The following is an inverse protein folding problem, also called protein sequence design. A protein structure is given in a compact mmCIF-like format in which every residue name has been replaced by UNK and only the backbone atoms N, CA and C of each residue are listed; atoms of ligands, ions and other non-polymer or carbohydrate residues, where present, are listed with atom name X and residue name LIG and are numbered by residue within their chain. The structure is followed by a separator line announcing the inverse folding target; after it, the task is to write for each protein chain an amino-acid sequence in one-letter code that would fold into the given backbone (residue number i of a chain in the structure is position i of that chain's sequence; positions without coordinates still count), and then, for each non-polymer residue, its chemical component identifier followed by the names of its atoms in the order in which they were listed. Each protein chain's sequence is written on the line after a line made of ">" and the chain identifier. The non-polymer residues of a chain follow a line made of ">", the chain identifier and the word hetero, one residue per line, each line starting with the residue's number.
data_IF_016479927491
#
_entry.id   IF_016479927491
#
_cell.length_a   1.000
_cell.length_b   1.000
_cell.length_c   1.000
_cell.angle_alpha   90.00
_cell.angle_beta   90.00
_cell.angle_gamma   90.00
#
_symmetry.space_group_name_H-M   'P 1'
#
loop_
_entity.id
_entity.type
_entity.pdbx_description
1 polymer ?
#
# COMPACT_ATOMS: atom_id res chain seq x y z
N UNK A 1 27.78 -19.51 13.15
CA UNK A 1 27.44 -20.16 11.66
C UNK A 1 26.61 -21.31 11.43
N UNK A 2 25.59 -20.58 10.71
CA UNK A 2 24.82 -21.72 9.82
C UNK A 2 23.09 -21.10 9.02
N UNK A 3 23.90 -20.75 8.25
CA UNK A 3 22.67 -21.23 7.26
C UNK A 3 21.08 -20.73 7.41
N UNK A 4 20.73 -19.34 7.42
CA UNK A 4 18.95 -18.56 7.62
C UNK A 4 19.46 -18.53 5.99
N UNK A 5 19.09 -19.56 4.98
CA UNK A 5 18.63 -19.41 3.73
C UNK A 5 17.98 -18.66 3.21
N UNK A 6 19.01 -17.53 2.93
CA UNK A 6 19.09 -16.58 1.80
C UNK A 6 18.48 -17.38 -0.14
N UNK A 7 17.11 -17.63 0.21
CA UNK A 7 17.01 -18.48 -0.89
C UNK A 7 15.63 -18.77 -1.49
N UNK A 8 14.38 -18.28 -1.32
CA UNK A 8 13.43 -17.88 -1.83
C UNK A 8 13.26 -16.30 -2.70
N UNK A 9 14.30 -16.28 -3.12
CA UNK A 9 14.28 -15.06 -3.97
C UNK A 9 13.79 -15.45 -5.11
N UNK A 10 13.30 -13.91 -6.17
CA UNK A 10 13.02 -14.14 -7.48
C UNK A 10 11.50 -14.34 -7.64
N UNK A 11 10.63 -15.30 -7.15
CA UNK A 11 9.53 -15.94 -7.94
C UNK A 11 8.40 -15.51 -7.43
N UNK A 12 8.57 -14.81 -6.50
CA UNK A 12 7.58 -14.09 -5.42
C UNK A 12 7.59 -12.18 -5.74
N UNK A 13 8.21 -11.88 -6.35
CA UNK A 13 8.33 -10.64 -5.99
C UNK A 13 7.60 -9.75 -7.03
N UNK A 14 7.28 -10.19 -8.20
CA UNK A 14 6.27 -9.67 -9.54
C UNK A 14 4.64 -10.01 -9.51
N UNK A 15 4.47 -10.77 -8.65
CA UNK A 15 3.03 -11.41 -8.70
C UNK A 15 1.93 -11.15 -7.34
N UNK A 16 2.62 -10.64 -6.54
CA UNK A 16 2.32 -10.20 -5.19
C UNK A 16 2.32 -8.64 -4.84
N UNK A 17 1.64 -7.87 -6.33
CA UNK A 17 1.29 -6.85 -6.02
C UNK A 17 -0.28 -6.91 -5.22
N UNK A 18 -0.04 -6.24 -4.26
CA UNK A 18 -1.28 -5.71 -3.50
C UNK A 18 -2.02 -5.43 -4.30
N UNK A 19 -3.92 -5.29 -4.22
CA UNK A 19 -4.52 -4.84 -4.87
C UNK A 19 -4.88 -3.07 -4.82
N UNK A 20 -4.12 -2.63 -4.03
CA UNK A 20 -3.73 -1.22 -3.42
C UNK A 20 -2.55 -0.63 -3.83
N UNK A 21 -2.46 -0.71 -5.04
CA UNK A 21 -1.66 0.16 -6.37
C UNK A 21 -2.60 1.15 -6.16
N UNK A 22 -1.58 2.81 -6.25
CA UNK A 22 -2.41 3.77 -6.59
C UNK A 22 -1.46 4.10 -7.80
N UNK A 23 -2.06 5.58 -8.66
CA UNK A 23 -1.50 5.99 -9.32
C UNK A 23 -0.74 7.72 -8.87
N UNK A 24 0.32 8.14 -8.76
CA UNK A 24 0.20 9.43 -8.82
C UNK A 24 -0.04 10.31 -9.59
N UNK A 25 -1.51 10.60 -9.98
CA UNK A 25 -2.08 11.73 -10.38
C UNK A 25 -2.24 12.94 -10.29
N UNK A 26 -2.22 13.23 -8.36
CA UNK A 26 -2.67 14.11 -7.69
C UNK A 26 -1.58 14.91 -6.80
N UNK A 27 -1.21 16.60 -7.29
CA UNK A 27 -0.49 17.14 -6.69
C UNK A 27 -1.31 17.42 -5.18
N UNK A 28 -2.44 18.02 -5.28
CA UNK A 28 -3.64 18.15 -4.54
C UNK A 28 -4.41 17.12 -4.64
N UNK A 29 -5.27 16.44 -3.45
CA UNK A 29 -6.17 15.41 -3.54
C UNK A 29 -7.46 15.98 -4.77
N UNK A 30 -7.70 15.25 -5.82
CA UNK A 30 -8.29 15.04 -6.67
C UNK A 30 -8.26 16.55 -7.49
N UNK A 31 -7.08 17.26 -7.95
CA UNK A 31 -7.05 17.82 -9.25
C UNK A 31 -6.50 17.29 -10.51
N UNK A 32 -5.71 15.76 -10.19
CA UNK A 32 -4.90 15.40 -11.09
C UNK A 32 -3.78 15.87 -12.04
N UNK A 33 -3.17 16.99 -11.62
CA UNK A 33 -2.48 18.20 -11.88
C UNK A 33 -1.06 17.40 -11.17
N UNK A 34 -0.89 16.10 -11.20
CA UNK A 34 0.70 15.46 -10.74
C UNK A 34 1.17 15.24 -12.26
N UNK A 35 2.74 15.48 -12.53
CA UNK A 35 3.28 15.42 -13.94
C UNK A 35 4.34 13.91 -13.48
N UNK A 36 4.21 13.55 -12.12
CA UNK A 36 4.98 12.39 -11.88
C UNK A 36 3.84 11.02 -12.44
N UNK A 37 3.14 10.84 -12.47
CA UNK A 37 2.45 9.23 -13.01
C UNK A 37 3.29 8.35 -12.56
N UNK A 38 3.78 8.28 -11.51
CA UNK A 38 4.61 6.93 -10.96
C UNK A 38 3.49 6.11 -9.95
N UNK A 39 4.21 5.06 -9.59
CA UNK A 39 3.17 4.05 -9.23
C UNK A 39 2.99 3.99 -7.76
N UNK A 40 2.16 4.18 -6.91
CA UNK A 40 2.00 4.87 -5.36
C UNK A 40 2.07 2.94 -4.61
N UNK A 41 3.15 2.92 -4.01
CA UNK A 41 2.85 1.33 -3.12
C UNK A 41 2.26 1.85 -1.60
N UNK A 42 1.52 0.53 -1.54
CA UNK A 42 0.87 0.68 -0.08
C UNK A 42 1.62 0.17 0.72
N UNK A 43 2.44 0.99 1.51
CA UNK A 43 3.47 0.78 2.20
C UNK A 43 3.22 0.34 4.11
N UNK A 44 2.01 0.83 4.32
CA UNK A 44 1.69 0.52 6.03
C UNK A 44 0.33 0.93 5.62
N UNK A 45 -0.55 0.44 7.21
CA UNK A 45 -1.72 1.07 7.68
C UNK A 45 -1.82 1.75 8.80
N UNK A 46 -2.60 2.65 8.49
CA UNK A 46 -2.78 4.30 9.92
C UNK A 46 -4.29 4.14 9.83
N UNK A 47 -4.11 4.90 11.18
CA UNK A 47 -5.82 4.62 11.65
C UNK A 47 -5.95 5.66 12.18
N UNK A 48 -6.34 6.90 11.38
CA UNK A 48 -6.66 8.19 11.91
C UNK A 48 -7.91 8.13 12.99
N UNK A 49 -8.07 9.27 13.99
CA UNK A 49 -8.32 8.82 15.57
C UNK A 49 -10.42 9.15 14.53
N UNK A 50 -11.02 8.30 14.90
CA UNK A 50 -13.17 8.77 13.92
C UNK A 50 -12.86 8.83 12.94
N UNK A 51 -11.86 7.96 12.67
CA UNK A 51 -11.67 8.13 10.87
C UNK A 51 -11.90 6.79 9.86
N UNK A 52 -11.42 5.74 10.97
CA UNK A 52 -11.68 4.12 10.52
C UNK A 52 -10.19 3.86 10.06
N UNK A 53 -9.84 2.63 9.45
CA UNK A 53 -8.76 2.04 9.42
C UNK A 53 -8.56 2.63 7.53
N UNK A 54 -7.00 3.06 7.26
CA UNK A 54 -6.22 3.81 6.02
C UNK A 54 -5.54 3.15 5.64
N UNK A 55 -5.26 3.04 4.49
CA UNK A 55 -3.86 2.35 3.51
C UNK A 55 -3.24 3.45 3.24
N UNK A 56 -1.86 3.66 3.44
CA UNK A 56 -0.82 4.59 2.87
C UNK A 56 -0.11 4.01 1.99
N UNK A 57 -0.38 5.01 0.86
CA UNK A 57 0.45 4.77 -0.12
C UNK A 57 1.75 5.99 -0.37
N UNK A 58 3.11 5.23 -1.14
CA UNK A 58 4.37 6.18 -1.19
C UNK A 58 4.48 6.28 -2.65
N UNK A 59 4.68 7.03 -2.88
CA UNK A 59 4.93 7.18 -4.57
C UNK A 59 6.57 6.61 -4.86
N UNK A 60 6.56 5.33 -5.54
CA UNK A 60 8.26 4.80 -5.63
C UNK A 60 8.93 5.89 -6.30
N UNK A 61 8.58 6.84 -6.81
CA UNK A 61 9.22 7.91 -8.00
C UNK A 61 9.58 9.22 -7.35
N UNK A 62 8.54 9.70 -6.57
CA UNK A 62 8.95 11.23 -6.28
C UNK A 62 8.95 11.18 -4.63
N UNK A 63 8.10 10.24 -3.84
CA UNK A 63 8.47 9.50 -2.48
C UNK A 63 7.28 10.38 -1.85
N UNK A 64 6.01 10.92 -2.87
CA UNK A 64 4.88 11.31 -1.81
C UNK A 64 4.21 10.32 -1.18
N UNK A 65 3.97 10.75 -0.19
CA UNK A 65 2.71 9.78 1.12
C UNK A 65 0.93 10.81 0.53
N UNK A 66 0.35 9.41 0.08
CA UNK A 66 -1.15 10.08 0.20
C UNK A 66 -2.14 8.82 1.53
N UNK A 67 -2.94 8.86 1.80
CA UNK A 67 -3.68 8.10 2.68
C UNK A 67 -5.29 7.79 1.82
N UNK A 68 -5.68 6.37 1.74
CA UNK A 68 -6.96 6.25 1.34
C UNK A 68 -7.43 5.55 2.38
N UNK A 69 -8.95 5.69 3.01
CA UNK A 69 -9.56 5.79 3.71
C UNK A 69 -10.13 3.77 3.15
N UNK A 70 -9.91 2.96 3.92
CA UNK A 70 -10.87 1.48 3.87
C UNK A 70 -12.25 1.71 4.07
N UNK A 71 -12.96 1.20 3.04
CA UNK A 71 -14.35 0.89 2.95
C UNK A 71 -15.09 -0.38 3.63
N UNK A 72 -14.35 -0.93 4.63
CA UNK A 72 -14.54 -2.08 4.97
C UNK A 72 -15.91 -2.73 5.45
N UNK A 73 -16.68 -1.37 5.89
CA UNK A 73 -18.48 -1.40 6.42
C UNK A 73 -19.06 -0.97 5.12
N UNK A 74 -18.81 -0.50 4.10
CA UNK A 74 -19.42 -0.10 3.16
C UNK A 74 -20.47 -1.44 2.74
N UNK A 75 -21.83 -1.03 2.38
CA UNK A 75 -22.68 -2.38 2.31
C UNK A 75 -22.94 -2.84 0.55
N UNK A 76 -22.46 -2.00 -0.02
CA UNK A 76 -22.71 -2.07 -1.59
C UNK A 76 -20.81 -2.92 -2.08
N UNK A 77 -19.87 -1.81 -1.76
CA UNK A 77 -18.30 -2.40 -2.17
C UNK A 77 -17.31 -2.27 -0.97
N UNK A 78 -17.65 -3.25 -0.23
CA UNK A 78 -16.73 -3.50 1.02
C UNK A 78 -14.83 -3.44 0.17
N UNK A 79 -14.27 -2.98 0.93
CA UNK A 79 -12.67 -3.30 0.73
C UNK A 79 -12.52 -4.93 1.26
N UNK A 80 -11.46 -5.62 0.34
CA UNK A 80 -11.10 -6.97 0.75
C UNK A 80 -10.38 -7.11 1.64
N UNK A 81 -10.81 -7.77 2.76
CA UNK A 81 -9.82 -7.75 3.90
C UNK A 81 -8.49 -8.53 3.76
N UNK A 82 -8.30 -9.72 2.74
CA UNK A 82 -7.11 -9.76 2.36
C UNK A 82 -6.17 -9.49 2.07
N UNK A 83 -6.65 -8.55 1.23
CA UNK A 83 -5.72 -7.44 0.27
C UNK A 83 -5.32 -6.24 1.70
N UNK A 84 -6.12 -6.42 2.60
CA UNK A 84 -5.39 -5.23 4.04
C UNK A 84 -4.57 -6.07 4.45
N UNK A 85 -4.71 -7.05 4.90
CA UNK A 85 -3.73 -8.71 5.62
C UNK A 85 -2.49 -7.92 4.55
N UNK A 86 -2.72 -8.29 3.57
CA UNK A 86 -1.57 -8.69 2.79
C UNK A 86 -0.55 -7.00 2.89
N UNK A 87 -1.28 -6.20 3.05
CA UNK A 87 -0.34 -4.46 3.27
C UNK A 87 0.29 -4.93 4.55
N UNK A 88 -0.60 -5.26 5.35
CA UNK A 88 0.39 -5.53 6.91
C UNK A 88 1.64 -6.69 6.77
N UNK A 89 0.99 -7.72 6.13
CA UNK A 89 2.53 -8.23 6.03
C UNK A 89 3.72 -7.95 5.70
N UNK A 90 3.55 -7.07 4.34
CA UNK A 90 4.34 -6.09 3.93
C UNK A 90 4.83 -5.09 4.93
N UNK A 91 4.33 -4.27 5.60
CA UNK A 91 5.02 -3.50 6.70
C UNK A 91 5.55 -4.03 7.74
N UNK A 92 5.11 -5.05 8.44
CA UNK A 92 5.92 -5.58 9.67
C UNK A 92 6.89 -6.41 9.09
N UNK A 93 7.03 -7.14 7.84
CA UNK A 93 8.48 -7.82 7.13
C UNK A 93 9.64 -6.68 7.12
N UNK A 94 9.70 -5.76 6.97
CA UNK A 94 10.40 -4.08 7.11
C UNK A 94 10.89 -3.55 8.50
N UNK A 95 10.06 -4.55 9.51
CA UNK A 95 10.56 -3.84 11.22
C UNK A 95 11.89 -4.32 11.73
N UNK A 96 12.59 -4.70 11.28
CA UNK A 96 13.81 -5.15 11.58
C UNK A 96 15.41 -4.45 11.22
#
# INVERSE_FOLDING_TARGET
>A
MSAFAVCRTAVSEITARSVFWSLHVDNRPGDRASDCGGLMEPVRLDRPRGKGLAVVHVCIVCGHESRNRLAGDDPIQPDSWEAVARVQERATRFRR
#
